data_IF_691498479505
#
_entry.id   IF_691498479505
#
_cell.length_a   1.000
_cell.length_b   1.000
_cell.length_c   1.000
_cell.angle_alpha   90.00
_cell.angle_beta   90.00
_cell.angle_gamma   90.00
#
_symmetry.space_group_name_H-M   'P 1'
#
loop_
_entity.id
_entity.type
_entity.pdbx_description
1 polymer ?
#
# COMPACT_ATOMS: atom_id res chain seq x y z
N UNK A 1 29.35 10.55 -4.62
CA UNK A 1 29.68 12.02 -4.08
C UNK A 1 29.10 13.04 -4.47
N UNK A 2 28.51 14.00 -3.66
CA UNK A 2 28.21 15.55 -4.43
C UNK A 2 29.55 16.84 -4.44
N UNK A 3 30.59 16.13 -4.13
CA UNK A 3 31.46 17.00 -3.65
C UNK A 3 33.01 16.58 -5.26
N UNK A 4 33.21 17.24 -5.70
CA UNK A 4 34.17 17.66 -6.81
C UNK A 4 34.94 18.34 -6.87
N UNK A 5 36.74 18.06 -6.69
CA UNK A 5 37.55 19.24 -6.41
C UNK A 5 37.44 19.99 -4.99
N UNK A 6 37.57 19.31 -3.98
CA UNK A 6 36.98 19.99 -2.28
C UNK A 6 35.16 20.95 -2.81
N UNK A 7 34.96 21.19 -4.00
CA UNK A 7 33.72 21.93 -3.92
C UNK A 7 32.45 21.34 -3.63
N UNK A 8 31.47 21.52 -2.70
CA UNK A 8 29.68 20.88 -2.76
C UNK A 8 28.86 21.12 -3.64
N UNK A 9 28.74 20.34 -4.77
CA UNK A 9 27.76 21.07 -5.77
C UNK A 9 26.14 20.71 -5.48
N UNK A 10 26.00 19.74 -4.66
CA UNK A 10 24.64 19.43 -4.61
C UNK A 10 25.09 19.18 -3.38
N UNK A 11 23.52 19.01 -2.55
CA UNK A 11 23.05 18.88 -1.23
C UNK A 11 22.61 17.26 -1.39
N UNK A 12 22.51 16.19 -0.76
CA UNK A 12 22.31 14.73 -0.57
C UNK A 12 20.44 14.89 0.16
N UNK A 13 19.60 14.60 -1.00
CA UNK A 13 18.43 14.71 -0.28
C UNK A 13 18.34 13.52 0.68
N UNK A 14 17.87 13.63 2.09
CA UNK A 14 17.74 12.19 3.20
C UNK A 14 16.33 12.18 2.26
N UNK A 15 16.36 11.19 1.65
CA UNK A 15 15.31 10.41 1.61
C UNK A 15 14.85 8.86 2.38
N UNK A 16 13.50 8.83 2.27
CA UNK A 16 13.73 7.52 3.04
C UNK A 16 14.19 6.51 2.02
N UNK A 17 14.81 5.14 2.25
CA UNK A 17 15.61 4.79 1.15
C UNK A 17 14.71 3.32 1.12
N UNK A 18 13.81 3.23 1.80
CA UNK A 18 12.97 2.39 1.86
C UNK A 18 11.47 2.54 2.28
N UNK A 19 10.62 2.05 1.05
CA UNK A 19 9.42 2.31 1.84
C UNK A 19 8.79 0.82 1.35
N UNK A 20 7.21 0.45 2.01
CA UNK A 20 6.18 -0.19 2.10
C UNK A 20 4.80 -0.16 2.18
N UNK A 21 4.16 -0.92 1.52
CA UNK A 21 2.68 -0.91 1.24
C UNK A 21 2.28 -1.11 2.37
N UNK A 22 1.19 -0.54 2.79
CA UNK A 22 0.49 -0.60 4.53
C UNK A 22 -1.24 -0.45 4.06
N UNK A 23 -1.75 -0.93 4.68
CA UNK A 23 -3.02 -0.50 6.02
C UNK A 23 -2.86 0.65 6.04
N UNK A 24 -3.23 1.85 5.90
CA UNK A 24 -4.07 2.90 6.27
C UNK A 24 -5.52 2.82 6.97
N UNK A 25 -5.95 3.20 8.06
CA UNK A 25 -7.45 3.31 8.20
C UNK A 25 -7.72 4.61 9.40
N UNK A 26 -8.91 5.08 9.12
CA UNK A 26 -9.24 6.20 9.28
C UNK A 26 -9.43 6.05 11.07
N UNK A 27 -8.33 6.03 11.40
CA UNK A 27 -8.36 6.50 13.51
C UNK A 27 -9.73 6.80 13.95
N UNK A 28 -10.32 7.91 13.44
CA UNK A 28 -11.43 8.37 13.97
C UNK A 28 -12.55 7.18 13.82
N UNK A 29 -12.74 6.76 12.93
CA UNK A 29 -14.00 5.73 12.60
C UNK A 29 -13.65 4.40 13.46
N UNK A 30 -12.30 3.84 13.45
CA UNK A 30 -12.30 2.91 14.20
C UNK A 30 -12.32 3.46 15.88
N UNK A 31 -12.32 4.21 16.25
CA UNK A 31 -12.63 4.61 17.49
C UNK A 31 -13.91 4.79 17.76
N UNK A 32 -14.89 5.54 17.01
CA UNK A 32 -15.97 5.79 16.87
C UNK A 32 -17.21 4.33 16.72
N UNK A 33 -16.96 3.29 16.01
CA UNK A 33 -17.37 2.14 15.96
C UNK A 33 -16.40 0.80 16.62
N UNK A 34 -15.72 1.23 17.75
CA UNK A 34 -15.49 0.28 18.07
C UNK A 34 -14.66 -0.97 17.20
N UNK A 35 -14.28 -0.72 15.92
CA UNK A 35 -13.52 -1.61 14.83
C UNK A 35 -12.25 -2.31 15.17
N UNK A 36 -11.50 -3.62 15.77
CA UNK A 36 -10.44 -3.92 16.04
C UNK A 36 -9.95 -4.10 14.52
N UNK A 37 -8.53 -3.69 14.38
CA UNK A 37 -7.64 -3.98 13.32
C UNK A 37 -6.71 -4.62 13.78
N UNK A 38 -6.09 -5.19 15.05
CA UNK A 38 -5.03 -5.41 15.28
C UNK A 38 -4.35 -7.04 14.68
N UNK A 39 -5.39 -7.79 14.10
CA UNK A 39 -5.39 -8.99 13.39
C UNK A 39 -5.58 -8.85 11.53
N UNK A 40 -5.38 -7.59 11.26
CA UNK A 40 -4.97 -7.13 10.00
C UNK A 40 -3.45 -7.51 9.51
N UNK A 41 -3.28 -8.50 8.78
CA UNK A 41 -2.22 -8.61 8.38
C UNK A 41 -1.95 -8.98 6.14
N UNK A 42 -2.95 -8.60 5.98
CA UNK A 42 -2.97 -9.50 4.28
C UNK A 42 -4.89 -8.55 3.77
N UNK A 43 -4.82 -9.18 2.58
CA UNK A 43 -6.25 -8.48 2.44
C UNK A 43 -7.43 -9.63 2.62
N UNK A 44 -7.03 -11.12 3.15
CA UNK A 44 -8.07 -11.85 3.50
C UNK A 44 -8.31 -11.43 5.11
N UNK A 45 -7.52 -10.85 6.03
CA UNK A 45 -7.47 -10.85 7.23
C UNK A 45 -8.34 -9.27 7.05
N UNK A 46 -8.57 -8.34 6.37
CA UNK A 46 -9.35 -7.33 5.98
C UNK A 46 -11.39 -7.34 5.80
N UNK A 47 -11.32 -8.59 5.71
CA UNK A 47 -13.02 -8.91 5.53
C UNK A 47 -14.21 -8.68 6.52
N UNK A 48 -13.37 -8.94 8.00
CA UNK A 48 -14.51 -8.53 9.15
C UNK A 48 -14.37 -7.02 9.57
N UNK A 49 -13.47 -6.31 9.30
CA UNK A 49 -13.33 -4.87 9.37
C UNK A 49 -14.18 -4.33 8.55
N UNK A 50 -13.69 -4.72 7.02
CA UNK A 50 -14.91 -4.18 6.12
C UNK A 50 -16.19 -4.10 5.85
N UNK A 51 -16.54 -5.49 6.76
CA UNK A 51 -18.09 -5.71 6.93
C UNK A 51 -18.57 -4.91 8.18
N UNK A 52 -18.09 -5.18 9.43
CA UNK A 52 -18.34 -4.07 10.41
C UNK A 52 -18.80 -2.87 9.62
N UNK A 53 -18.01 -1.92 9.14
CA UNK A 53 -18.22 -0.57 9.15
C UNK A 53 -19.22 -0.42 8.15
N UNK A 54 -19.79 -1.86 7.15
CA UNK A 54 -20.84 -1.46 6.25
C UNK A 54 -21.75 -1.76 6.53
N UNK A 55 -21.82 -2.94 7.81
CA UNK A 55 -22.90 -2.47 8.75
C UNK A 55 -23.28 -1.39 9.67
N UNK A 56 -22.61 -0.70 10.29
CA UNK A 56 -22.38 0.16 11.28
C UNK A 56 -22.86 1.90 10.39
N UNK A 57 -21.88 2.06 9.09
CA UNK A 57 -22.05 3.19 8.46
C UNK A 57 -22.04 2.84 6.88
N UNK A 58 -23.47 2.94 6.27
CA UNK A 58 -23.37 2.73 4.95
C UNK A 58 -22.90 3.78 3.89
N UNK A 59 -22.75 4.82 4.56
CA UNK A 59 -22.27 6.32 3.81
C UNK A 59 -20.79 6.48 3.38
N UNK A 60 -20.11 5.17 4.60
CA UNK A 60 -18.38 5.27 4.82
C UNK A 60 -17.83 4.05 3.59
N UNK A 61 -17.16 4.47 2.88
CA UNK A 61 -16.39 3.77 1.76
C UNK A 61 -15.63 2.93 2.62
N UNK A 62 -16.15 1.12 2.67
CA UNK A 62 -15.03 0.43 3.51
C UNK A 62 -13.61 0.25 2.88
N UNK A 63 -13.63 0.12 1.54
CA UNK A 63 -11.96 -0.17 1.08
C UNK A 63 -12.07 0.95 -0.13
N UNK A 64 -11.20 2.28 0.50
CA UNK A 64 -11.47 3.15 -0.81
C UNK A 64 -10.62 3.16 -1.67
N UNK A 65 -10.98 2.65 -2.83
CA UNK A 65 -9.92 2.82 -4.40
C UNK A 65 -10.62 3.32 -5.37
N UNK A 66 -9.75 3.79 -6.20
CA UNK A 66 -10.29 4.94 -7.53
C UNK A 66 -9.79 3.79 -8.64
N UNK A 67 -9.47 4.65 -9.95
CA UNK A 67 -9.20 4.08 -11.67
C UNK A 67 -7.65 4.05 -11.41
N UNK A 68 -7.04 4.69 -10.16
CA UNK A 68 -5.43 4.38 -10.04
C UNK A 68 -5.14 3.54 -9.38
N UNK A 69 -6.12 2.80 -9.07
CA UNK A 69 -5.50 1.37 -8.44
C UNK A 69 -4.79 0.21 -9.49
N UNK A 70 -3.41 -0.11 -9.09
CA UNK A 70 -2.50 -0.88 -9.88
C UNK A 70 -2.72 -2.08 -9.34
N UNK A 71 -3.56 -3.10 -8.68
CA UNK A 71 -3.95 -4.30 -8.20
C UNK A 71 -3.04 -4.42 -6.96
N UNK A 72 -3.68 -5.23 -6.07
CA UNK A 72 -2.59 -5.75 -5.12
C UNK A 72 -1.26 -5.63 -4.78
N UNK A 73 -0.81 -5.42 -3.95
CA UNK A 73 0.17 -4.96 -3.40
C UNK A 73 1.27 -6.65 -3.53
N UNK A 74 2.23 -6.82 -3.85
CA UNK A 74 2.83 -7.97 -3.42
C UNK A 74 4.57 -8.00 -3.73
N UNK A 75 5.27 -9.02 -3.35
CA UNK A 75 6.52 -8.50 -3.01
C UNK A 75 7.46 -8.83 -4.53
N UNK A 76 7.73 -8.04 -5.29
CA UNK A 76 7.63 -7.94 -6.58
C UNK A 76 8.97 -7.10 -6.89
N UNK A 77 9.85 -7.32 -8.04
CA UNK A 77 10.31 -6.30 -8.02
C UNK A 77 10.09 -6.45 -9.71
N UNK A 78 9.56 -4.89 -10.30
CA UNK A 78 9.35 -4.99 -11.27
C UNK A 78 10.34 -4.43 -12.22
N UNK A 79 10.54 -5.77 -13.44
CA UNK A 79 11.34 -5.63 -14.57
C UNK A 79 11.21 -4.01 -15.62
N UNK A 80 10.30 -3.59 -15.87
CA UNK A 80 9.65 -2.54 -16.51
C UNK A 80 9.38 -1.61 -16.18
N UNK A 81 8.67 -0.54 -16.37
CA UNK A 81 7.60 0.11 -16.38
C UNK A 81 6.28 -0.09 -15.88
N UNK A 82 5.65 0.65 -15.13
CA UNK A 82 4.49 0.65 -14.91
C UNK A 82 3.32 -0.16 -15.81
N UNK A 83 2.73 -0.99 -15.63
CA UNK A 83 1.35 -1.57 -16.27
C UNK A 83 2.14 -2.66 -17.17
N UNK A 84 3.03 -2.86 -17.13
CA UNK A 84 3.79 -4.48 -17.82
C UNK A 84 3.13 -5.33 -16.44
N UNK A 85 2.64 -6.82 -17.12
CA UNK A 85 2.78 -7.92 -15.98
C UNK A 85 4.26 -8.47 -15.77
N UNK A 86 5.72 -8.23 -15.89
CA UNK A 86 6.31 -8.93 -16.09
C UNK A 86 6.95 -8.36 -14.34
N UNK A 87 7.14 -9.35 -13.97
CA UNK A 87 8.05 -9.39 -12.50
C UNK A 87 8.83 -9.66 -12.34
N UNK A 88 9.71 -9.82 -11.61
CA UNK A 88 10.82 -11.09 -10.63
C UNK A 88 9.84 -11.56 -9.05
N UNK A 89 9.49 -12.40 -8.67
CA UNK A 89 9.14 -12.79 -7.54
C UNK A 89 9.81 -13.27 -6.81
N UNK A 90 10.01 -12.03 -5.65
CA UNK A 90 10.74 -11.88 -4.41
C UNK A 90 11.15 -13.05 -3.35
N UNK A 91 9.64 -13.97 -3.47
CA UNK A 91 9.09 -14.89 -2.44
C UNK A 91 9.41 -16.09 -3.26
N UNK A 92 9.94 -16.44 -4.48
CA UNK A 92 10.25 -17.23 -5.55
C UNK A 92 11.46 -17.42 -5.90
N UNK A 93 11.32 -17.98 -7.59
CA UNK A 93 12.80 -18.04 -8.17
C UNK A 93 13.49 -16.75 -9.01
N UNK A 94 13.99 -16.18 -7.68
CA UNK A 94 14.51 -14.51 -8.27
C UNK A 94 15.84 -14.52 -9.59
N UNK A 95 15.94 -15.53 -10.35
CA UNK A 95 16.67 -15.16 -11.26
C UNK A 95 15.38 -15.76 -12.63
N UNK A 96 14.63 -15.83 -12.39
CA UNK A 96 13.24 -15.39 -13.90
C UNK A 96 12.60 -14.40 -13.67
N UNK A 97 11.88 -13.75 -14.84
CA UNK A 97 11.04 -13.11 -15.27
C UNK A 97 9.69 -14.19 -14.93
N UNK A 98 8.51 -13.62 -14.52
CA UNK A 98 7.73 -14.04 -14.82
C UNK A 98 6.27 -13.12 -14.80
N UNK A 99 4.92 -13.67 -15.52
CA UNK A 99 4.07 -12.89 -15.70
C UNK A 99 3.37 -13.08 -14.12
N UNK A 100 3.14 -11.76 -13.50
CA UNK A 100 2.61 -11.27 -11.82
C UNK A 100 0.87 -12.34 -12.45
N UNK A 101 -0.01 -12.44 -13.10
CA UNK A 101 -1.13 -13.18 -13.50
C UNK A 101 -0.82 -14.36 -13.23
N UNK A 102 0.14 -14.85 -13.49
CA UNK A 102 0.29 -16.51 -13.33
C UNK A 102 0.80 -17.49 -12.14
N UNK A 103 1.28 -16.20 -11.01
CA UNK A 103 1.51 -16.14 -9.43
C UNK A 103 0.01 -16.67 -8.45
N UNK A 104 0.15 -17.89 -7.97
CA UNK A 104 -0.87 -18.05 -7.31
C UNK A 104 -1.70 -17.19 -6.65
N UNK A 105 -0.33 -17.14 -5.48
CA UNK A 105 -0.99 -15.71 -4.46
C UNK A 105 -1.45 -14.47 -4.99
N UNK A 106 -1.11 -14.00 -5.89
CA UNK A 106 -1.44 -12.91 -6.41
C UNK A 106 -2.85 -12.95 -6.88
N UNK A 107 -3.06 -13.99 -7.77
CA UNK A 107 -4.22 -14.24 -8.22
C UNK A 107 -5.20 -14.30 -7.01
N UNK A 108 -5.20 -15.09 -6.05
CA UNK A 108 -5.92 -15.49 -4.83
C UNK A 108 -6.68 -13.98 -4.28
N UNK A 109 -5.42 -13.01 -4.37
CA UNK A 109 -5.02 -11.66 -3.55
C UNK A 109 -6.37 -10.67 -4.74
N UNK A 110 -6.50 -11.38 -5.99
CA UNK A 110 -7.39 -10.73 -7.03
C UNK A 110 -8.62 -11.17 -7.03
N UNK A 111 -9.11 -12.28 -6.35
CA UNK A 111 -9.87 -13.04 -6.47
C UNK A 111 -10.82 -12.20 -4.64
N UNK A 112 -10.36 -11.78 -3.70
CA UNK A 112 -10.20 -11.61 -2.62
C UNK A 112 -10.84 -9.85 -2.92
N UNK A 113 -9.91 -9.32 -3.65
CA UNK A 113 -10.68 -8.17 -4.33
C UNK A 113 -11.90 -7.78 -5.05
N UNK A 114 -12.05 -8.82 -6.06
CA UNK A 114 -13.28 -9.07 -6.58
C UNK A 114 -14.65 -9.49 -5.73
N UNK A 115 -13.85 -10.50 -4.36
CA UNK A 115 -15.28 -10.74 -3.74
C UNK A 115 -15.56 -9.12 -3.18
N UNK A 116 -14.46 -8.26 -2.62
CA UNK A 116 -15.27 -7.46 -2.06
C UNK A 116 -15.61 -6.10 -2.85
N UNK A 117 -14.98 -6.18 -4.12
CA UNK A 117 -16.39 -5.51 -5.18
C UNK A 117 -17.72 -5.94 -4.97
N UNK A 118 -17.70 -7.32 -5.33
CA UNK A 118 -19.46 -7.64 -5.04
C UNK A 118 -20.14 -7.50 -3.77
N UNK A 119 -19.43 -7.92 -2.65
CA UNK A 119 -20.09 -7.60 -1.36
C UNK A 119 -20.28 -5.84 -1.00
N UNK A 120 -19.99 -4.68 -2.05
CA UNK A 120 -19.75 -4.03 -2.44
C UNK A 120 -18.92 -2.91 -1.14
N UNK A 121 -17.66 -3.44 -0.35
CA UNK A 121 -16.71 -3.38 0.00
C UNK A 121 -15.93 -1.85 -0.75
N UNK A 122 -15.78 -2.39 -1.97
CA UNK A 122 -14.98 -1.22 -3.12
C UNK A 122 -16.36 -0.70 -3.63
N UNK A 123 -15.92 0.60 -4.03
CA UNK A 123 -16.99 1.37 -4.85
C UNK A 123 -17.30 1.03 -6.40
N UNK A 124 -18.42 0.56 -6.64
CA UNK A 124 -18.66 0.02 -8.12
C UNK A 124 -18.46 1.22 -9.20
N UNK A 125 -18.06 2.18 -8.93
CA UNK A 125 -17.27 3.18 -10.16
C UNK A 125 -15.93 2.95 -10.18
N UNK A 126 -15.04 1.95 -9.23
CA UNK A 126 -13.56 2.00 -8.96
C UNK A 126 -13.12 2.27 -10.03
N UNK A 127 -13.56 1.56 -11.02
CA UNK A 127 -12.45 1.65 -12.68
C UNK A 127 -12.76 2.75 -13.47
N UNK A 128 -13.56 4.07 -13.17
CA UNK A 128 -13.75 5.33 -13.86
C UNK A 128 -13.72 6.50 -13.07
N UNK A 129 -13.69 6.05 -11.72
CA UNK A 129 -13.94 7.22 -10.77
C UNK A 129 -12.60 8.03 -10.55
N UNK A 130 -12.52 9.46 -10.49
CA UNK A 130 -11.07 9.95 -10.67
C UNK A 130 -12.03 10.26 -8.95
N UNK A 131 -12.46 9.99 -7.99
CA UNK A 131 -12.71 10.16 -6.44
C UNK A 131 -11.30 10.36 -5.21
N UNK A 132 -10.97 10.71 -5.33
CA UNK A 132 -9.87 11.01 -4.26
C UNK A 132 -10.52 11.21 -2.73
N UNK A 133 -10.09 10.17 -2.36
CA UNK A 133 -10.68 10.17 -0.58
C UNK A 133 -9.38 10.90 -0.02
N UNK A 134 -9.67 11.97 0.44
CA UNK A 134 -9.66 13.44 1.68
C UNK A 134 -8.70 12.11 3.17
N UNK A 135 -7.70 12.68 3.43
CA UNK A 135 -7.55 11.71 4.67
C UNK A 135 -8.05 12.43 5.83
N UNK A 136 -8.02 13.93 5.47
CA UNK A 136 -9.32 14.27 6.80
C UNK A 136 -10.42 14.12 6.94
N UNK A 137 -10.86 13.19 6.13
CA UNK A 137 -12.51 13.17 5.98
C UNK A 137 -12.43 11.51 6.27
N UNK A 138 -14.10 11.75 6.92
CA UNK A 138 -14.75 10.41 7.37
C UNK A 138 -15.70 9.70 6.41
N UNK A 139 -14.93 9.77 5.18
CA UNK A 139 -15.84 9.24 4.35
C UNK A 139 -15.10 7.62 3.68
N UNK A 140 -14.19 7.73 4.17
CA UNK A 140 -13.38 6.15 4.20
C UNK A 140 -13.21 5.42 5.19
N UNK A 141 -13.19 3.99 5.33
CA UNK A 141 -12.09 3.22 6.23
C UNK A 141 -10.93 3.37 6.52
N UNK A 142 -10.77 2.21 5.10
CA UNK A 142 -9.24 1.91 4.61
C UNK A 142 -9.12 2.17 3.60
N UNK A 143 -7.41 2.58 3.16
CA UNK A 143 -7.13 2.64 1.81
C UNK A 143 -5.72 2.07 2.03
N UNK A 144 -4.77 1.43 0.77
CA UNK A 144 -3.65 1.40 0.54
C UNK A 144 -3.15 2.54 0.84
N UNK A 145 -1.74 2.62 1.32
CA UNK A 145 -0.42 3.69 1.40
C UNK A 145 0.51 3.28 1.29
N UNK A 146 1.95 4.10 0.40
CA UNK A 146 2.94 3.75 0.39
C UNK A 146 3.60 4.50 1.11
N UNK A 147 4.40 4.31 2.15
CA UNK A 147 5.12 5.03 3.62
C UNK A 147 6.34 3.95 3.80
N UNK A 148 6.95 4.86 4.41
CA UNK A 148 8.40 4.44 5.00
C UNK A 148 8.21 3.71 6.38
N UNK A 149 8.91 3.42 7.37
CA UNK A 149 8.52 2.83 8.55
C UNK A 149 7.12 2.79 9.13
N UNK A 150 6.56 1.75 10.03
CA UNK A 150 5.20 2.17 10.45
C UNK A 150 5.25 3.11 11.26
N UNK A 151 6.22 3.45 12.19
CA UNK A 151 5.99 4.52 13.28
C UNK A 151 6.07 6.08 11.67
N UNK A 152 7.19 6.19 11.64
CA UNK A 152 7.10 6.80 10.07
C UNK A 152 5.64 7.16 9.40
N UNK A 153 5.33 6.47 9.13
CA UNK A 153 3.68 6.34 8.45
C UNK A 153 3.03 7.44 9.18
N UNK A 154 2.69 6.82 10.47
CA UNK A 154 1.88 7.03 11.76
C UNK A 154 2.08 8.51 11.56
N UNK A 155 3.07 9.09 12.46
CA UNK A 155 3.43 10.35 12.36
C UNK A 155 3.14 11.03 11.13
N UNK A 156 3.38 10.50 9.93
CA UNK A 156 3.37 11.46 8.76
C UNK A 156 2.24 12.00 8.25
N UNK A 157 0.95 10.75 8.27
CA UNK A 157 0.09 10.51 7.74
C UNK A 157 -0.89 11.83 8.47
N UNK A 158 -0.75 11.01 9.85
CA UNK A 158 -1.54 11.77 10.77
C UNK A 158 -1.39 13.06 11.02
N UNK A 159 -0.42 13.46 10.53
CA UNK A 159 0.41 15.18 10.66
C UNK A 159 -0.40 16.12 9.75
N UNK A 160 -0.33 15.17 8.21
CA UNK A 160 -1.18 15.79 7.34
C UNK A 160 -2.71 15.73 7.07
N UNK A 161 -2.61 14.68 7.91
CA UNK A 161 -4.51 14.39 7.81
C UNK A 161 -5.22 14.90 9.22
N UNK A 162 -4.00 16.25 9.92
CA UNK A 162 -4.24 16.72 11.17
C UNK A 162 -5.51 15.55 11.97
N UNK A 163 -5.19 14.15 12.21
CA UNK A 163 -6.39 13.30 13.08
C UNK A 163 -5.22 12.19 12.81
N UNK A 164 -5.77 11.28 13.68
CA UNK A 164 -5.16 9.72 13.78
C UNK A 164 -5.05 8.98 12.39
N UNK A 165 -4.35 8.71 11.97
CA UNK A 165 -4.52 7.35 11.05
C UNK A 165 -3.68 6.35 11.39
N UNK A 166 -4.07 5.08 11.46
CA UNK A 166 -3.31 4.09 12.02
C UNK A 166 -3.16 3.08 10.94
N UNK A 167 -1.78 2.70 10.92
CA UNK A 167 -0.94 2.00 9.49
C UNK A 167 -0.80 0.71 9.89
N UNK A 168 -1.15 -0.46 9.33
CA UNK A 168 -1.28 -2.15 9.74
C UNK A 168 0.08 -2.01 8.38
N UNK A 169 1.70 -2.35 8.70
CA UNK A 169 1.83 -3.40 7.24
C UNK A 169 1.56 -4.80 6.94
N UNK A 170 1.93 -4.78 6.07
CA UNK A 170 1.72 -6.19 4.94
C UNK A 170 2.99 -7.04 5.38
N UNK A 171 2.84 -7.46 7.01
CA UNK A 171 3.90 -8.15 7.24
C UNK A 171 3.70 -9.55 6.39
N UNK A 172 2.53 -10.58 6.17
CA UNK A 172 2.67 -11.36 5.66
C UNK A 172 3.48 -11.06 3.74
N UNK A 173 2.78 -10.21 3.52
CA UNK A 173 2.74 -9.80 1.96
C UNK A 173 4.42 -9.63 1.69
N UNK A 174 5.33 -8.99 2.77
CA UNK A 174 6.40 -8.32 2.35
C UNK A 174 7.51 -8.89 3.85
N UNK A 175 7.92 -10.36 3.70
CA UNK A 175 8.90 -10.67 4.60
C UNK A 175 10.04 -10.29 4.54
N UNK A 176 10.35 -9.28 3.12
CA UNK A 176 12.08 -8.99 3.35
C UNK A 176 11.90 -7.17 3.25
N UNK A 177 10.87 -6.87 3.87
CA UNK A 177 11.24 -5.58 3.93
C UNK A 177 12.15 -4.92 4.78
N UNK A 178 12.90 -5.97 5.63
CA UNK A 178 13.73 -6.17 6.60
C UNK A 178 15.34 -5.54 5.44
N UNK A 179 15.26 -6.88 4.75
CA UNK A 179 16.16 -6.30 3.91
C UNK A 179 16.60 -5.32 3.11
N UNK A 180 14.95 -4.52 2.42
CA UNK A 180 14.97 -3.09 2.01
C UNK A 180 15.65 -2.34 2.80
N UNK A 181 15.65 -2.17 3.89
CA UNK A 181 16.33 -1.42 5.26
C UNK A 181 17.83 -1.27 4.77
N UNK A 182 18.11 -2.49 4.63
CA UNK A 182 19.96 -2.71 4.72
C UNK A 182 20.30 -2.59 3.09
N UNK A 183 19.68 -2.67 2.27
CA UNK A 183 19.85 -2.50 0.83
C UNK A 183 19.87 -1.61 0.06
N UNK A 184 20.64 -0.08 0.30
CA UNK A 184 19.74 0.81 -0.13
C UNK A 184 19.67 1.50 -1.50
N UNK A 185 20.47 0.67 -2.29
CA UNK A 185 20.46 1.26 -3.64
C UNK A 185 20.40 0.82 -4.92
N UNK A 186 20.08 -0.53 -5.21
CA UNK A 186 19.41 -0.96 -6.20
C UNK A 186 18.16 -0.11 -7.37
N UNK A 187 17.53 0.05 -6.65
CA UNK A 187 16.54 0.82 -7.31
C UNK A 187 16.68 2.33 -7.54
N UNK A 188 16.89 2.83 -7.09
CA UNK A 188 17.18 4.40 -7.81
C UNK A 188 18.28 4.67 -8.38
N UNK A 189 19.07 3.70 -9.24
CA UNK A 189 19.72 3.48 -10.59
C UNK A 189 19.63 2.88 -12.38
N UNK A 190 18.29 3.17 -12.16
CA UNK A 190 17.80 2.54 -13.25
C UNK A 190 16.56 3.62 -13.74
N UNK A 191 16.30 4.61 -13.29
CA UNK A 191 15.63 5.48 -14.15
C UNK A 191 16.62 7.06 -14.85
N UNK A 192 17.69 7.21 -14.41
CA UNK A 192 18.85 7.94 -15.36
C UNK A 192 19.32 7.91 -16.53
N UNK A 193 18.47 7.56 -17.28
CA UNK A 193 19.17 7.79 -18.60
C UNK A 193 18.65 7.95 -20.16
#
# INVERSE_FOLDING_TARGET
GNTVNGKIYAVPVAANVASSQNFAFNGPLLEKYGIDVSNVKDYASLEPVLKAIKEKDPNVVPFAMNKSYGGPSDDFDYVAVDGLPFVVDLKGDTTKIVDRYTIPRYVENLKTLHKYYEAGYIPKDVATSDTGYDLSQDTWLVREETVGPADYGNSLLSRVANRKIEIKPFTELFPHIQLAYTTPHRRQHRYTR
#
